data_IF_097228214052
#
_entry.id   IF_097228214052
#
_cell.length_a   1.000
_cell.length_b   1.000
_cell.length_c   1.000
_cell.angle_alpha   90.00
_cell.angle_beta   90.00
_cell.angle_gamma   90.00
#
_symmetry.space_group_name_H-M   'P 1'
#
loop_
_entity.id
_entity.type
_entity.pdbx_description
1 polymer ?
#
# COMPACT_ATOMS: atom_id res chain seq x y z
N UNK A 1 2.38 -2.24 40.65
CA UNK A 1 1.35 -3.33 40.13
C UNK A 1 2.43 -3.71 38.30
N UNK A 2 2.15 -5.15 38.20
CA UNK A 2 2.79 -6.15 37.10
C UNK A 2 1.94 -6.38 36.15
N UNK A 3 2.06 -5.95 34.93
CA UNK A 3 0.91 -6.18 33.75
C UNK A 3 1.19 -7.09 33.58
N UNK A 4 0.24 -8.66 33.43
CA UNK A 4 0.72 -10.07 32.78
C UNK A 4 0.24 -9.74 31.38
N UNK A 5 1.99 -9.96 31.05
CA UNK A 5 2.31 -10.22 29.51
C UNK A 5 1.32 -10.26 28.80
N UNK A 6 0.39 -11.29 28.55
CA UNK A 6 -0.72 -11.76 28.24
C UNK A 6 -1.49 -10.53 27.87
N UNK A 7 -2.13 -9.43 28.64
CA UNK A 7 -2.52 -8.47 28.38
C UNK A 7 -2.39 -7.49 27.59
N UNK A 8 -0.74 -7.39 27.71
CA UNK A 8 -0.55 -6.50 26.10
C UNK A 8 0.07 -7.00 24.98
N UNK A 9 -0.37 -8.64 24.41
CA UNK A 9 -0.67 -9.32 23.68
C UNK A 9 -2.18 -9.28 23.05
N UNK A 10 -3.38 -9.06 23.65
CA UNK A 10 -4.64 -8.99 23.07
C UNK A 10 -4.88 -8.18 22.55
N UNK A 11 -4.30 -6.64 22.34
CA UNK A 11 -4.36 -5.44 22.02
C UNK A 11 -3.98 -5.52 20.75
N UNK A 12 -2.98 -6.45 20.27
CA UNK A 12 -2.11 -6.21 19.19
C UNK A 12 -2.79 -7.48 18.04
N UNK A 13 -3.33 -8.64 18.55
CA UNK A 13 -4.54 -9.48 17.82
C UNK A 13 -5.71 -9.21 17.62
N UNK A 14 -5.90 -7.56 17.62
CA UNK A 14 -7.16 -7.21 16.77
C UNK A 14 -7.22 -8.13 15.65
N UNK A 15 -8.59 -8.67 14.99
CA UNK A 15 -8.65 -9.40 13.74
C UNK A 15 -8.62 -8.16 12.76
N UNK A 16 -8.75 -8.43 11.43
CA UNK A 16 -9.17 -7.14 10.22
C UNK A 16 -10.28 -7.31 10.29
N UNK A 17 -11.11 -7.79 11.02
CA UNK A 17 -12.51 -7.48 11.22
C UNK A 17 -12.69 -6.26 12.24
N UNK A 18 -11.92 -6.57 12.93
CA UNK A 18 -12.14 -5.32 14.83
C UNK A 18 -11.83 -4.03 14.10
N UNK A 19 -10.72 -3.89 13.37
CA UNK A 19 -9.53 -3.05 12.97
C UNK A 19 -10.83 -2.22 11.92
N UNK A 20 -11.05 -3.11 10.91
CA UNK A 20 -12.09 -2.65 9.65
C UNK A 20 -13.36 -1.73 9.98
N UNK A 21 -13.97 -2.40 11.18
CA UNK A 21 -15.20 -2.32 11.88
C UNK A 21 -15.24 -1.13 12.85
N UNK A 22 -13.83 -0.69 12.92
CA UNK A 22 -13.25 0.44 13.51
C UNK A 22 -13.11 1.98 12.55
N UNK A 23 -13.33 1.63 11.41
CA UNK A 23 -12.04 2.80 10.46
C UNK A 23 -13.65 3.42 9.62
N UNK A 24 -13.94 4.26 9.74
CA UNK A 24 -14.95 5.20 9.01
C UNK A 24 -14.45 5.19 7.52
N UNK A 25 -15.15 5.18 6.81
CA UNK A 25 -15.29 5.69 5.28
C UNK A 25 -14.61 4.77 4.25
N UNK A 26 -14.15 3.19 5.01
CA UNK A 26 -13.97 2.05 4.16
C UNK A 26 -15.25 2.09 2.76
N UNK A 27 -14.02 1.71 1.64
CA UNK A 27 -15.15 1.09 0.91
C UNK A 27 -14.52 0.24 0.27
N UNK A 28 -14.65 -0.73 0.56
CA UNK A 28 -13.98 -2.18 0.45
C UNK A 28 -12.45 -2.53 0.66
N UNK A 29 -12.04 -3.44 0.06
CA UNK A 29 -10.93 -4.09 0.51
C UNK A 29 -10.17 -4.45 -1.09
N UNK A 30 -8.99 -5.02 -1.16
CA UNK A 30 -8.25 -4.75 -2.51
C UNK A 30 -8.75 -5.58 -3.47
N UNK A 31 -9.60 -6.67 -3.35
CA UNK A 31 -10.36 -6.97 -4.45
C UNK A 31 -11.25 -6.06 -4.65
N UNK A 32 -11.64 -5.04 -3.95
CA UNK A 32 -13.08 -4.06 -4.26
C UNK A 32 -12.27 -2.93 -5.70
N UNK A 33 -11.12 -2.87 -4.59
CA UNK A 33 -9.96 -2.03 -5.33
C UNK A 33 -9.23 -2.47 -6.82
N UNK A 34 -9.40 -3.76 -7.27
CA UNK A 34 -8.77 -4.27 -8.41
C UNK A 34 -10.13 -4.34 -9.28
N UNK A 35 -11.48 -4.65 -8.85
CA UNK A 35 -12.63 -4.79 -9.33
C UNK A 35 -12.95 -3.27 -9.83
N UNK A 36 -12.72 -2.01 -9.29
CA UNK A 36 -13.06 -0.73 -9.34
C UNK A 36 -12.48 -0.42 -10.54
N UNK A 37 -10.49 -0.64 -10.34
CA UNK A 37 -10.33 -0.13 -11.88
C UNK A 37 -10.51 -1.01 -13.09
N UNK A 38 -11.21 -2.18 -13.00
CA UNK A 38 -11.11 -2.86 -14.46
C UNK A 38 -12.48 -2.41 -14.58
N UNK A 39 -13.52 -1.88 -13.80
CA UNK A 39 -15.24 -1.24 -14.19
C UNK A 39 -15.13 0.35 -14.51
N UNK A 40 -14.20 0.85 -13.99
CA UNK A 40 -13.82 2.73 -13.93
C UNK A 40 -13.26 3.11 -15.44
N UNK A 41 -13.91 3.69 -16.22
CA UNK A 41 -13.07 4.19 -17.52
C UNK A 41 -12.85 5.48 -17.36
N UNK A 42 -12.84 6.18 -16.07
CA UNK A 42 -12.42 7.49 -15.52
C UNK A 42 -10.87 7.50 -15.34
N UNK A 43 -10.24 8.82 -14.97
CA UNK A 43 -8.90 8.63 -14.96
C UNK A 43 -9.09 8.54 -13.25
N UNK A 44 -7.65 7.92 -13.00
CA UNK A 44 -7.95 7.76 -11.21
C UNK A 44 -6.56 7.85 -10.70
N UNK A 45 -6.23 8.49 -9.55
CA UNK A 45 -5.44 8.79 -9.18
C UNK A 45 -5.60 7.77 -7.38
N UNK A 46 -4.34 7.56 -7.09
CA UNK A 46 -4.08 6.16 -5.99
C UNK A 46 -3.14 7.28 -4.75
N UNK A 47 -3.87 6.58 -3.98
CA UNK A 47 -3.28 7.66 -2.60
C UNK A 47 -3.05 6.75 -2.16
N UNK A 48 -1.47 6.14 -1.64
CA UNK A 48 -1.07 5.49 -0.57
C UNK A 48 -0.51 6.33 0.68
N UNK A 49 -0.21 5.51 1.65
CA UNK A 49 -0.10 6.14 3.11
C UNK A 49 1.51 6.04 3.33
N UNK A 50 2.13 4.69 2.70
CA UNK A 50 3.53 4.93 2.29
C UNK A 50 3.90 4.09 1.11
N UNK A 51 5.02 3.29 0.92
CA UNK A 51 5.21 2.43 -0.24
C UNK A 51 5.07 1.49 -0.05
N UNK A 52 5.66 1.14 1.39
CA UNK A 52 5.11 -0.53 1.79
C UNK A 52 3.64 -1.32 1.61
N UNK A 53 2.73 0.00 2.17
CA UNK A 53 0.96 0.04 2.18
C UNK A 53 0.68 0.34 0.86
N UNK A 54 1.17 0.08 -0.12
CA UNK A 54 0.92 -0.21 -1.46
C UNK A 54 0.98 -1.30 -1.88
N UNK A 55 2.38 -1.23 -2.15
CA UNK A 55 3.01 -2.25 -2.82
C UNK A 55 4.40 -2.86 -2.12
N UNK A 56 4.93 -3.80 -2.34
CA UNK A 56 6.16 -3.96 -2.13
C UNK A 56 7.27 -5.13 -3.03
N UNK A 57 5.90 -5.26 -3.86
CA UNK A 57 6.66 -6.05 -5.38
C UNK A 57 6.48 -5.02 -6.98
N UNK A 58 7.41 -4.50 -6.96
CA UNK A 58 7.80 -3.71 -7.96
C UNK A 58 7.32 -4.40 -9.42
N UNK A 59 7.50 -5.50 -9.91
CA UNK A 59 6.76 -6.45 -10.95
C UNK A 59 4.85 -6.27 -10.86
N UNK A 60 4.70 -5.96 -9.46
CA UNK A 60 3.28 -6.60 -9.31
C UNK A 60 2.82 -4.97 -9.87
N UNK A 61 3.38 -4.09 -8.72
CA UNK A 61 3.13 -2.52 -9.64
C UNK A 61 2.91 -2.35 -11.06
N UNK A 62 4.35 -2.56 -11.65
CA UNK A 62 4.79 -2.69 -13.10
C UNK A 62 3.18 -3.36 -14.09
N UNK A 63 2.63 -4.25 -14.01
CA UNK A 63 1.94 -5.24 -14.19
C UNK A 63 0.00 -4.37 -13.90
N UNK A 64 0.27 -4.30 -12.69
CA UNK A 64 -1.07 -2.98 -12.51
C UNK A 64 -1.07 -2.08 -13.09
N UNK A 65 -0.22 -1.32 -13.10
CA UNK A 65 -0.22 0.08 -14.59
C UNK A 65 -0.49 -0.19 -15.60
N UNK A 66 0.53 -1.66 -16.61
CA UNK A 66 0.24 -1.79 -17.80
C UNK A 66 -1.19 -2.32 -17.76
N UNK A 67 -1.83 -2.92 -16.95
CA UNK A 67 -3.40 -3.42 -17.32
C UNK A 67 -4.64 -2.78 -17.12
N UNK A 68 -4.08 -1.53 -16.24
CA UNK A 68 -5.10 -0.46 -15.78
C UNK A 68 -4.77 0.92 -16.25
N UNK A 69 -4.31 1.02 -17.39
CA UNK A 69 -4.39 2.71 -18.07
C UNK A 69 -5.10 4.24 -17.71
N UNK A 70 -6.17 3.76 -16.69
CA UNK A 70 -6.83 4.56 -16.53
C UNK A 70 -6.34 5.42 -15.19
N UNK A 71 -5.41 4.42 -14.74
CA UNK A 71 -4.80 4.97 -13.28
C UNK A 71 -3.42 5.56 -14.16
N UNK A 72 -3.88 6.89 -13.27
CA UNK A 72 -2.72 8.08 -14.14
C UNK A 72 -1.83 8.66 -12.92
N UNK A 73 -1.62 8.55 -11.87
CA UNK A 73 -1.08 9.19 -10.55
C UNK A 73 -1.40 7.95 -9.86
N UNK A 74 -0.06 7.92 -8.82
CA UNK A 74 0.25 7.61 -7.37
C UNK A 74 0.52 8.34 -6.67
N UNK A 75 -0.08 9.13 -5.31
CA UNK A 75 0.57 9.72 -4.55
C UNK A 75 0.79 8.96 -3.64
N UNK A 76 2.31 8.97 -2.94
CA UNK A 76 2.60 8.37 -1.60
C UNK A 76 2.67 9.44 -0.57
N UNK A 77 1.90 9.42 0.36
CA UNK A 77 1.54 10.28 1.44
C UNK A 77 2.83 10.39 2.55
N UNK A 78 4.19 10.38 2.26
CA UNK A 78 5.04 10.85 2.95
C UNK A 78 5.27 11.75 4.50
N UNK A 79 3.84 12.42 4.61
CA UNK A 79 4.00 13.51 5.50
C UNK A 79 4.36 13.45 7.07
N UNK A 80 4.08 12.33 7.39
CA UNK A 80 4.26 11.72 8.60
C UNK A 80 5.80 11.66 9.03
N UNK A 81 6.42 11.72 7.84
CA UNK A 81 7.95 10.73 8.09
C UNK A 81 9.31 11.89 7.21
N UNK A 82 8.59 12.69 6.21
CA UNK A 82 9.33 13.34 5.58
C UNK A 82 8.69 14.38 5.08
N UNK A 83 7.44 15.00 5.55
CA UNK A 83 6.73 16.11 5.46
C UNK A 83 6.48 16.67 4.33
N UNK A 84 6.47 15.94 3.37
CA UNK A 84 6.18 15.97 1.77
C UNK A 84 5.19 14.69 0.70
N UNK A 85 4.57 15.42 0.10
CA UNK A 85 3.73 13.93 -0.57
C UNK A 85 4.30 13.56 -1.70
N UNK A 86 4.69 12.56 -2.14
CA UNK A 86 5.75 12.17 -3.63
C UNK A 86 4.72 11.62 -4.62
N UNK A 87 4.62 12.38 -5.81
CA UNK A 87 3.45 12.24 -6.73
C UNK A 87 4.33 11.53 -8.05
N UNK A 88 4.16 10.45 -8.65
CA UNK A 88 4.18 9.84 -9.58
C UNK A 88 3.38 9.95 -11.00
N UNK A 89 3.66 10.11 -11.83
CA UNK A 89 2.98 10.14 -12.93
C UNK A 89 2.94 8.62 -13.49
N UNK A 90 1.96 7.72 -13.86
CA UNK A 90 1.93 6.59 -14.32
C UNK A 90 3.04 5.70 -15.43
N UNK A 91 4.00 7.05 -16.63
CA UNK A 91 4.42 6.82 -17.11
C UNK A 91 5.88 7.22 -16.62
N UNK A 92 6.01 7.88 -15.40
CA UNK A 92 7.14 7.43 -14.94
C UNK A 92 7.51 6.27 -14.07
N UNK A 93 6.81 5.81 -13.56
CA UNK A 93 7.12 4.15 -12.48
C UNK A 93 7.06 3.48 -14.21
N UNK A 94 6.29 3.53 -14.92
CA UNK A 94 6.16 2.63 -16.84
C UNK A 94 8.17 2.28 -16.80
N UNK A 95 8.50 3.67 -17.12
CA UNK A 95 9.62 4.01 -17.91
C UNK A 95 10.46 4.44 -17.14
N UNK A 96 10.97 4.29 -15.44
CA UNK A 96 11.97 4.73 -14.77
C UNK A 96 11.79 3.55 -13.57
N UNK A 97 13.37 3.04 -13.91
CA UNK A 97 12.90 1.69 -12.67
C UNK A 97 13.72 2.31 -11.36
N UNK A 98 14.43 3.59 -10.99
CA UNK A 98 14.73 4.07 -10.04
C UNK A 98 13.33 4.51 -9.18
N UNK A 99 12.18 4.94 -9.92
CA UNK A 99 11.09 5.30 -9.45
C UNK A 99 10.22 4.23 -8.62
N UNK A 100 10.27 2.80 -9.53
CA UNK A 100 9.68 1.72 -8.95
C UNK A 100 10.21 0.86 -7.83
N UNK A 101 12.18 1.62 -7.90
CA UNK A 101 12.66 0.87 -6.53
C UNK A 101 12.25 1.40 -5.01
N UNK A 102 11.61 2.53 -5.47
CA UNK A 102 11.32 3.38 -4.25
C UNK A 102 9.98 2.44 -3.69
N UNK A 103 9.42 1.61 -4.10
CA UNK A 103 8.95 0.43 -3.51
C UNK A 103 9.51 -1.09 -3.11
N UNK A 104 10.05 -1.35 -3.14
CA UNK A 104 10.88 -2.35 -3.16
C UNK A 104 11.72 -2.27 -1.47
N UNK A 105 11.37 -1.30 -0.58
CA UNK A 105 11.42 -0.96 0.70
C UNK A 105 11.30 -1.93 1.68
N UNK A 106 11.18 -3.33 1.93
CA UNK A 106 11.28 -4.25 2.18
C UNK A 106 12.53 -4.96 2.21
N UNK A 107 13.46 -4.80 4.08
CA UNK A 107 14.86 -5.72 3.58
C UNK A 107 14.20 -7.60 3.74
N UNK A 108 14.86 -8.18 3.05
CA UNK A 108 14.90 -9.92 2.95
C UNK A 108 14.76 -10.29 4.38
N UNK A 109 14.32 -11.32 4.44
CA UNK A 109 13.62 -11.55 5.48
C UNK A 109 15.18 -12.19 6.20
N UNK A 110 14.88 -11.80 7.44
CA UNK A 110 16.41 -12.69 8.23
C UNK A 110 16.20 -14.37 8.52
N UNK A 111 17.01 -14.91 7.48
CA UNK A 111 16.41 -16.59 7.50
C UNK A 111 16.81 -16.64 8.84
N UNK A 112 15.59 -17.19 9.81
CA UNK A 112 15.64 -17.59 10.96
C UNK A 112 16.35 -19.16 11.58
N UNK A 113 16.18 -20.17 10.54
CA UNK A 113 16.91 -21.10 10.76
C UNK A 113 17.58 -21.91 9.56
N UNK A 114 18.73 -22.50 10.35
CA UNK A 114 19.47 -22.96 8.40
C UNK A 114 19.03 -23.95 8.06
#
# INVERSE_FOLDING_TARGET
>A
CRRSPKQALSKRDLSDQDILSSLDQIHGNTQDFLTYFKEKKTKICVVAIDYAGFTTNMSDLKNLLKEHSNIQKIMVDLFFYQNHIKVFDRNQLLNCVENLKQFNCRPAYRQRSK
#
